data_IF_411942232826
#
_entry.id   IF_411942232826
#
_cell.length_a   1.000
_cell.length_b   1.000
_cell.length_c   1.000
_cell.angle_alpha   90.00
_cell.angle_beta   90.00
_cell.angle_gamma   90.00
#
_symmetry.space_group_name_H-M   'P 1'
#
loop_
_entity.id
_entity.type
_entity.pdbx_description
1 polymer ?
#
# COMPACT_ATOMS: atom_id res chain seq x y z
N UNK A 1 -0.47 29.13 -27.86
CA UNK A 1 -1.10 29.03 -26.71
C UNK A 1 -2.42 28.51 -26.98
N UNK A 2 -2.48 27.25 -26.74
CA UNK A 2 -3.59 26.59 -26.61
C UNK A 2 -4.53 26.48 -25.36
N UNK A 3 -6.10 26.89 -25.29
CA UNK A 3 -7.07 26.51 -24.22
C UNK A 3 -8.28 25.95 -24.01
N UNK A 4 -8.56 24.95 -23.38
CA UNK A 4 -9.24 23.83 -23.04
C UNK A 4 -10.53 24.83 -22.78
N UNK A 5 -11.97 24.81 -23.70
CA UNK A 5 -12.89 25.71 -23.10
C UNK A 5 -13.83 24.93 -22.62
N UNK A 6 -13.67 23.57 -22.58
CA UNK A 6 -14.86 22.57 -22.11
C UNK A 6 -15.12 21.86 -20.37
N UNK A 7 -15.69 21.79 -20.26
CA UNK A 7 -16.03 21.38 -18.65
C UNK A 7 -16.51 19.92 -18.64
N UNK A 8 -15.05 19.21 -18.48
CA UNK A 8 -15.73 17.83 -18.64
C UNK A 8 -16.43 16.86 -17.58
N UNK A 9 -15.78 17.45 -16.19
CA UNK A 9 -16.12 17.09 -14.77
C UNK A 9 -17.55 16.84 -14.18
N UNK A 10 -17.90 18.34 -14.33
CA UNK A 10 -19.76 18.61 -14.68
C UNK A 10 -20.19 18.96 -15.68
N UNK A 11 -19.91 17.67 -17.01
CA UNK A 11 -20.32 18.16 -18.02
C UNK A 11 -22.52 17.89 -18.34
N UNK A 12 -22.54 16.78 -17.30
CA UNK A 12 -24.31 16.77 -16.82
C UNK A 12 -24.96 17.55 -16.11
N UNK A 13 -24.09 18.70 -15.30
CA UNK A 13 -24.62 19.98 -14.47
C UNK A 13 -24.12 21.33 -15.35
N UNK A 14 -24.66 21.57 -16.20
CA UNK A 14 -23.80 22.90 -17.18
C UNK A 14 -24.12 24.23 -16.28
N UNK A 15 -25.58 23.97 -15.37
CA UNK A 15 -25.44 25.50 -14.38
C UNK A 15 -24.64 25.89 -13.59
N UNK A 16 -24.84 24.41 -12.78
CA UNK A 16 -23.36 24.06 -11.58
C UNK A 16 -21.56 24.19 -12.23
N UNK A 17 -21.64 23.93 -13.22
CA UNK A 17 -20.03 23.79 -14.18
C UNK A 17 -20.05 25.60 -14.52
N UNK A 18 -21.40 26.34 -14.51
CA UNK A 18 -20.69 27.44 -14.89
C UNK A 18 -20.70 28.83 -13.67
N UNK A 19 -21.58 27.81 -12.80
CA UNK A 19 -21.49 28.98 -11.50
C UNK A 19 -20.25 28.58 -10.69
N UNK A 20 -19.41 27.39 -10.87
CA UNK A 20 -17.61 27.25 -10.51
C UNK A 20 -17.17 28.03 -11.26
N UNK A 21 -17.04 28.24 -12.53
CA UNK A 21 -16.15 29.35 -13.35
C UNK A 21 -16.75 30.76 -12.99
N UNK A 22 -17.45 31.14 -12.81
CA UNK A 22 -17.87 32.07 -12.00
C UNK A 22 -16.92 32.29 -11.47
N UNK A 23 -17.08 31.78 -9.89
CA UNK A 23 -16.63 31.88 -8.77
C UNK A 23 -14.76 31.71 -9.08
N UNK A 24 -14.28 30.65 -9.95
CA UNK A 24 -12.85 30.73 -10.21
C UNK A 24 -12.40 32.01 -10.41
N UNK A 25 -13.13 33.23 -11.38
CA UNK A 25 -12.95 34.18 -11.94
C UNK A 25 -13.32 35.26 -10.66
N UNK A 26 -14.00 35.10 -9.63
CA UNK A 26 -14.57 36.11 -9.06
C UNK A 26 -15.30 37.11 -9.27
N UNK A 27 -16.30 36.37 -10.28
CA UNK A 27 -17.48 36.82 -11.12
C UNK A 27 -18.44 36.40 -10.83
N UNK A 28 -19.10 35.90 -9.69
CA UNK A 28 -19.75 35.16 -8.83
C UNK A 28 -21.48 36.17 -8.61
N UNK A 29 -22.42 35.70 -8.72
CA UNK A 29 -23.58 36.84 -7.77
C UNK A 29 -23.87 36.52 -7.04
N UNK A 30 -24.78 37.17 -6.12
CA UNK A 30 -26.11 37.24 -4.98
C UNK A 30 -26.44 35.30 -5.13
N UNK A 31 -27.16 35.21 -6.22
CA UNK A 31 -28.26 34.21 -6.74
C UNK A 31 -26.95 32.96 -6.39
N UNK A 32 -25.46 32.87 -7.14
CA UNK A 32 -24.57 31.83 -7.25
C UNK A 32 -24.82 31.20 -5.84
N UNK A 33 -24.45 32.34 -5.21
CA UNK A 33 -23.98 32.00 -3.50
C UNK A 33 -25.47 31.68 -2.91
N UNK A 34 -26.67 31.67 -3.04
CA UNK A 34 -27.57 30.79 -2.40
C UNK A 34 -27.81 29.81 -2.67
N UNK A 35 -27.70 29.74 -4.30
CA UNK A 35 -27.67 28.19 -5.02
C UNK A 35 -26.60 27.76 -4.26
N UNK A 36 -25.20 27.76 -3.69
CA UNK A 36 -24.23 27.06 -2.81
C UNK A 36 -24.55 26.80 -1.41
N UNK A 37 -25.25 28.04 -0.96
CA UNK A 37 -25.95 27.94 0.52
C UNK A 37 -27.12 26.61 0.63
N UNK A 38 -27.42 26.62 0.10
CA UNK A 38 -28.63 25.26 -0.54
C UNK A 38 -28.09 24.03 0.17
N UNK A 39 -26.87 23.78 -0.42
CA UNK A 39 -26.10 22.38 0.12
C UNK A 39 -25.57 23.05 1.22
N UNK A 40 -25.36 23.30 2.43
CA UNK A 40 -24.81 23.46 3.48
C UNK A 40 -25.52 22.45 4.10
N UNK A 41 -24.62 21.67 4.88
CA UNK A 41 -25.71 20.28 5.85
C UNK A 41 -25.71 21.27 7.28
N UNK A 42 -27.23 20.85 7.54
CA UNK A 42 -27.58 21.40 8.54
C UNK A 42 -27.16 20.62 10.06
N UNK A 43 -26.50 19.34 10.03
CA UNK A 43 -26.68 18.66 10.91
C UNK A 43 -25.02 18.65 11.31
N UNK A 44 -24.83 18.21 12.83
CA UNK A 44 -23.71 18.35 13.23
C UNK A 44 -22.81 16.88 12.82
N UNK A 45 -21.09 17.01 12.70
CA UNK A 45 -20.30 15.53 12.72
C UNK A 45 -21.16 14.79 13.77
N UNK A 46 -21.91 15.19 14.97
CA UNK A 46 -22.22 13.77 15.84
C UNK A 46 -23.70 13.40 15.72
N UNK A 47 -24.47 13.73 14.71
CA UNK A 47 -25.81 13.61 14.37
C UNK A 47 -25.52 12.07 13.91
N UNK A 48 -26.59 11.29 14.02
CA UNK A 48 -26.53 9.93 13.01
C UNK A 48 -26.42 9.48 11.44
N UNK A 49 -27.18 10.99 10.80
CA UNK A 49 -27.48 10.67 9.86
C UNK A 49 -26.17 11.71 9.07
N UNK A 50 -25.23 12.11 9.98
CA UNK A 50 -23.91 13.03 9.63
C UNK A 50 -23.27 12.04 8.43
N UNK A 51 -23.13 12.11 7.28
CA UNK A 51 -22.35 11.44 6.15
C UNK A 51 -20.88 11.57 6.73
N UNK A 52 -20.22 10.94 7.64
CA UNK A 52 -19.34 10.53 8.26
C UNK A 52 -18.30 9.88 7.07
N UNK A 53 -18.86 8.60 6.37
CA UNK A 53 -18.22 7.73 5.75
C UNK A 53 -17.67 8.73 4.05
N UNK A 54 -18.54 10.04 3.77
CA UNK A 54 -17.86 10.83 2.71
C UNK A 54 -16.88 11.48 2.72
N UNK A 55 -16.11 12.14 1.38
CA UNK A 55 -15.16 12.58 1.57
C UNK A 55 -14.80 13.80 1.85
N UNK A 56 -14.20 14.10 2.96
CA UNK A 56 -14.33 15.48 3.64
C UNK A 56 -12.79 16.12 3.37
N UNK A 57 -13.58 18.18 3.05
CA UNK A 57 -11.94 18.62 2.63
C UNK A 57 -12.10 19.40 3.10
N UNK A 58 -10.42 19.85 4.05
CA UNK A 58 -10.29 20.72 4.54
C UNK A 58 -9.34 22.09 4.54
N UNK A 59 -9.38 22.96 4.72
CA UNK A 59 -8.25 24.11 4.50
C UNK A 59 -6.68 23.43 5.02
N UNK A 60 -6.62 22.83 5.69
CA UNK A 60 -5.07 22.46 6.80
C UNK A 60 -5.40 20.86 6.81
N UNK A 61 -3.41 20.47 7.06
CA UNK A 61 -3.43 19.39 7.19
C UNK A 61 -4.09 18.69 9.11
N UNK A 62 -3.92 19.85 10.04
CA UNK A 62 -4.23 19.36 11.42
C UNK A 62 -5.63 18.90 10.87
N UNK A 63 -6.58 19.57 10.46
CA UNK A 63 -8.03 19.31 10.44
C UNK A 63 -8.44 18.38 9.91
N UNK A 64 -7.77 18.17 8.64
CA UNK A 64 -7.70 16.37 7.79
C UNK A 64 -7.36 15.37 8.99
N UNK A 65 -6.10 15.73 9.70
CA UNK A 65 -5.09 14.74 10.79
C UNK A 65 -6.89 14.63 11.93
N UNK A 66 -7.29 15.72 12.16
CA UNK A 66 -8.05 15.53 13.40
C UNK A 66 -9.14 14.61 13.14
N UNK A 67 -9.78 15.02 11.77
CA UNK A 67 -10.87 14.39 10.91
C UNK A 67 -10.76 12.70 10.96
N UNK A 68 -9.69 12.35 10.31
CA UNK A 68 -9.61 10.94 10.05
C UNK A 68 -8.75 10.21 11.19
N UNK A 69 -8.08 10.97 12.12
CA UNK A 69 -7.74 9.95 13.53
C UNK A 69 -8.80 10.09 14.71
N UNK A 70 -9.31 10.90 14.78
CA UNK A 70 -9.89 10.99 16.24
C UNK A 70 -11.28 10.88 15.36
N UNK A 71 -11.77 11.74 14.48
CA UNK A 71 -13.69 11.32 14.51
C UNK A 71 -13.72 10.06 13.48
N UNK A 72 -12.71 9.54 12.50
CA UNK A 72 -13.04 8.84 11.86
C UNK A 72 -12.40 7.21 12.38
N UNK A 73 -11.06 7.19 12.60
CA UNK A 73 -10.46 5.98 13.18
C UNK A 73 -10.69 5.64 14.86
N UNK A 74 -10.64 6.69 15.62
CA UNK A 74 -10.37 6.42 17.05
C UNK A 74 -11.61 5.77 17.68
N UNK A 75 -12.99 6.65 16.98
CA UNK A 75 -14.29 6.48 17.21
C UNK A 75 -14.77 5.39 16.62
N UNK A 76 -14.55 4.81 15.53
CA UNK A 76 -14.69 3.20 15.28
C UNK A 76 -14.73 2.22 15.85
N UNK A 77 -15.85 1.45 16.35
CA UNK A 77 -15.41 -0.20 16.49
C UNK A 77 -15.46 -0.95 15.53
N UNK A 78 -14.96 -0.73 14.11
CA UNK A 78 -14.79 -1.67 13.22
C UNK A 78 -13.10 -1.59 13.65
N UNK A 79 -13.29 -3.08 12.52
CA UNK A 79 -11.56 -3.87 12.77
C UNK A 79 -11.03 -2.89 12.52
N UNK A 80 -9.83 -2.42 13.16
CA UNK A 80 -8.45 -1.78 12.78
C UNK A 80 -7.14 -2.05 13.12
N UNK A 81 -6.30 -1.61 12.34
CA UNK A 81 -4.30 -1.85 13.06
C UNK A 81 -3.72 -0.67 12.43
N UNK A 82 -2.90 -0.46 13.37
CA UNK A 82 -1.48 0.70 12.98
C UNK A 82 -0.54 -0.61 12.54
N UNK A 83 0.38 0.05 11.11
CA UNK A 83 0.78 -0.52 10.73
C UNK A 83 2.08 0.74 10.77
N UNK A 84 3.35 -0.26 11.62
CA UNK A 84 4.49 0.96 11.66
C UNK A 84 5.39 0.10 10.44
N UNK A 85 5.87 1.62 9.74
CA UNK A 85 7.09 1.51 8.95
C UNK A 85 8.37 0.79 9.30
N UNK A 86 8.61 0.25 8.47
CA UNK A 86 10.13 -0.18 8.41
C UNK A 86 11.34 0.57 7.80
N UNK A 87 12.28 0.93 8.40
CA UNK A 87 12.95 2.07 7.82
C UNK A 87 14.68 1.51 7.90
N UNK A 88 15.01 1.20 6.93
CA UNK A 88 16.36 0.63 6.26
C UNK A 88 17.18 1.85 5.62
N UNK A 89 18.52 1.39 6.39
CA UNK A 89 19.39 2.66 5.28
C UNK A 89 20.67 1.63 4.96
N UNK A 90 20.70 1.75 3.87
CA UNK A 90 21.29 1.16 2.72
C UNK A 90 23.02 1.47 2.32
N UNK A 91 23.86 0.97 2.54
CA UNK A 91 25.36 0.94 2.18
C UNK A 91 26.03 0.44 3.46
N UNK A 92 27.39 0.04 3.19
CA UNK A 92 28.69 -0.34 3.70
C UNK A 92 28.92 0.54 4.91
N UNK A 93 28.03 0.45 6.36
CA UNK A 93 28.25 1.89 7.14
C UNK A 93 27.82 0.45 8.57
N UNK A 94 29.03 0.48 9.48
CA UNK A 94 28.69 0.39 10.94
C UNK A 94 27.56 0.63 11.07
N UNK A 95 26.85 -0.86 12.14
CA UNK A 95 25.51 -0.48 12.81
C UNK A 95 25.22 0.49 13.63
N UNK A 96 26.52 0.69 14.67
CA UNK A 96 26.34 2.44 15.41
C UNK A 96 25.78 3.49 14.31
N UNK A 97 26.38 3.72 12.88
CA UNK A 97 26.34 4.33 12.17
C UNK A 97 24.71 4.01 11.71
N UNK A 98 24.08 3.23 11.02
CA UNK A 98 23.19 2.74 11.12
C UNK A 98 21.79 3.25 11.88
N UNK A 99 22.32 2.82 12.92
CA UNK A 99 21.26 3.23 13.95
C UNK A 99 21.09 4.84 14.86
N UNK A 100 22.31 5.37 14.33
CA UNK A 100 22.19 7.11 14.19
C UNK A 100 21.35 7.50 13.33
N UNK A 101 22.13 6.91 11.95
CA UNK A 101 21.20 7.84 10.81
C UNK A 101 19.54 7.40 11.12
N UNK A 102 19.18 6.09 11.41
CA UNK A 102 17.27 6.03 11.56
C UNK A 102 16.79 6.71 12.20
N UNK A 103 17.60 7.37 13.81
CA UNK A 103 16.98 8.24 14.82
C UNK A 103 16.94 9.87 14.01
N UNK A 104 17.83 9.91 12.93
CA UNK A 104 17.66 10.92 12.29
C UNK A 104 16.69 11.19 11.25
N UNK A 105 15.83 10.46 11.14
CA UNK A 105 14.80 10.09 9.93
C UNK A 105 13.21 10.79 10.28
N UNK A 106 13.04 11.99 10.01
CA UNK A 106 11.99 12.94 10.12
C UNK A 106 10.66 11.78 9.88
N UNK A 107 9.99 12.35 11.25
CA UNK A 107 8.53 11.39 11.36
C UNK A 107 7.47 12.48 10.21
N UNK A 108 7.70 13.33 9.70
CA UNK A 108 6.54 14.40 8.87
C UNK A 108 6.59 13.79 7.53
N UNK A 109 5.69 13.22 6.85
CA UNK A 109 5.55 12.81 5.56
C UNK A 109 6.05 13.56 4.49
N UNK A 110 6.17 15.25 4.54
CA UNK A 110 6.45 16.28 3.76
C UNK A 110 8.02 16.07 3.80
N UNK A 111 8.53 15.46 4.82
CA UNK A 111 10.46 15.26 4.83
C UNK A 111 10.78 13.63 4.47
N UNK A 112 9.22 12.83 4.06
CA UNK A 112 9.39 11.63 4.21
C UNK A 112 8.78 11.02 2.71
N UNK A 113 8.95 11.31 1.55
CA UNK A 113 8.30 11.65 0.07
C UNK A 113 6.73 11.31 0.46
N UNK A 114 5.93 11.48 1.24
CA UNK A 114 4.26 11.49 1.61
C UNK A 114 4.33 10.00 2.67
N UNK A 115 5.53 9.30 2.93
CA UNK A 115 5.47 8.08 4.13
C UNK A 115 5.14 9.21 5.46
N UNK A 116 4.28 8.05 5.95
CA UNK A 116 4.13 8.34 7.52
C UNK A 116 4.91 7.07 8.17
N UNK A 117 4.87 7.20 9.26
CA UNK A 117 5.69 6.42 10.12
C UNK A 117 5.03 5.14 10.48
N UNK A 118 3.42 5.58 10.46
CA UNK A 118 2.53 4.32 10.74
C UNK A 118 1.25 4.82 10.18
N UNK A 119 0.75 3.49 9.35
CA UNK A 119 -0.38 3.59 8.34
C UNK A 119 -1.40 2.88 9.46
N UNK A 120 -2.54 3.51 9.54
CA UNK A 120 -3.51 3.84 10.75
C UNK A 120 -4.65 3.02 9.24
N UNK A 121 -5.19 1.84 9.18
CA UNK A 121 -5.81 1.30 8.93
C UNK A 121 -7.14 0.81 9.65
N UNK A 122 -8.05 0.88 8.92
CA UNK A 122 -9.67 0.96 9.46
C UNK A 122 -10.55 0.09 8.54
N UNK A 123 -11.39 -0.77 9.13
CA UNK A 123 -12.65 -1.53 8.00
C UNK A 123 -13.43 -0.79 7.75
N UNK A 124 -13.92 -1.16 6.75
CA UNK A 124 -14.77 -0.30 5.81
C UNK A 124 -14.74 1.43 5.16
N UNK A 125 -13.91 1.99 5.95
CA UNK A 125 -13.44 2.97 5.76
C UNK A 125 -12.92 3.42 4.34
N UNK A 126 -13.02 4.30 3.98
CA UNK A 126 -12.10 5.53 2.48
C UNK A 126 -10.46 5.29 2.50
N UNK A 127 -9.49 5.00 1.22
CA UNK A 127 -8.57 5.28 1.56
C UNK A 127 -8.14 5.57 -0.08
N UNK A 128 -7.51 6.52 -0.24
CA UNK A 128 -7.03 6.49 -1.67
C UNK A 128 -5.31 5.90 -1.69
N UNK A 129 -5.09 5.02 -2.87
CA UNK A 129 -3.65 4.64 -3.23
C UNK A 129 -2.86 5.97 -3.07
N UNK A 130 -1.41 5.60 -2.31
CA UNK A 130 -0.62 6.89 -2.66
C UNK A 130 0.28 6.78 -3.64
N UNK A 131 0.40 5.44 -4.48
CA UNK A 131 1.40 5.53 -5.53
C UNK A 131 0.83 4.39 -6.79
N UNK A 132 1.21 4.08 -7.70
CA UNK A 132 1.16 3.65 -8.95
C UNK A 132 1.42 2.18 -8.71
N UNK A 133 0.57 1.35 -8.77
CA UNK A 133 0.47 -0.16 -8.56
C UNK A 133 0.38 -0.60 -9.59
N UNK A 134 -0.80 -0.45 -10.81
CA UNK A 134 -0.85 -1.00 -12.21
C UNK A 134 -1.42 0.41 -13.14
N UNK A 135 -1.03 0.98 -13.40
CA UNK A 135 -1.75 2.39 -14.48
C UNK A 135 -2.11 1.86 -15.54
N UNK A 136 -2.24 0.55 -16.22
CA UNK A 136 -3.05 0.08 -17.05
C UNK A 136 -4.04 -0.63 -16.83
N UNK A 137 -4.17 -1.25 -15.80
CA UNK A 137 -5.28 -1.59 -14.71
C UNK A 137 -6.21 -0.37 -13.76
N UNK A 138 -5.89 0.59 -13.83
CA UNK A 138 -6.55 1.60 -13.44
C UNK A 138 -5.95 1.90 -11.35
N UNK A 139 -5.31 1.29 -11.10
CA UNK A 139 -4.47 0.70 -9.73
C UNK A 139 -3.69 2.38 -9.65
N UNK A 140 -4.02 3.09 -9.65
CA UNK A 140 -2.93 4.14 -10.04
C UNK A 140 -2.86 5.26 -8.21
N UNK A 141 -2.00 5.89 -8.30
CA UNK A 141 -2.09 7.03 -7.45
C UNK A 141 -3.45 7.76 -7.11
N UNK A 142 -4.24 7.99 -5.91
CA UNK A 142 -5.42 8.48 -6.12
C UNK A 142 -6.55 8.03 -6.26
N UNK A 143 -6.46 6.41 -6.65
CA UNK A 143 -7.63 5.59 -6.92
C UNK A 143 -8.62 5.45 -5.54
N UNK A 144 -9.32 6.25 -5.33
CA UNK A 144 -9.96 5.71 -4.04
C UNK A 144 -10.93 4.26 -3.92
N UNK A 145 -10.61 3.74 -2.66
CA UNK A 145 -10.90 2.34 -2.34
C UNK A 145 -11.66 2.09 -0.90
N UNK A 146 -12.43 1.06 -0.91
CA UNK A 146 -12.86 1.31 0.78
C UNK A 146 -12.13 -0.44 1.53
N UNK A 147 -11.43 -0.32 2.70
CA UNK A 147 -11.05 -1.37 3.09
C UNK A 147 -12.26 -2.16 3.70
N UNK A 148 -12.15 -3.49 2.98
CA UNK A 148 -12.84 -4.95 3.40
C UNK A 148 -12.34 -5.37 4.03
N UNK A 149 -11.49 -6.43 4.16
CA UNK A 149 -11.09 -7.35 5.05
C UNK A 149 -9.07 -6.63 5.34
N UNK A 150 -8.81 -6.97 6.79
CA UNK A 150 -7.80 -7.15 7.39
C UNK A 150 -7.06 -8.38 7.15
N UNK A 151 -6.17 -9.15 6.30
CA UNK A 151 -5.57 -10.37 6.26
C UNK A 151 -4.57 -10.23 7.09
N UNK A 152 -3.96 -11.08 8.08
CA UNK A 152 -2.86 -11.34 8.30
C UNK A 152 -2.00 -12.56 8.45
N UNK A 153 -3.06 -13.79 7.62
CA UNK A 153 -1.99 -14.59 6.83
C UNK A 153 -1.60 -15.70 7.81
N UNK A 154 -0.96 -15.19 8.32
CA UNK A 154 -0.28 -15.74 9.70
C UNK A 154 -0.42 -15.89 10.80
N UNK A 155 -1.06 -16.52 11.79
CA UNK A 155 -1.37 -16.51 12.86
C UNK A 155 -1.18 -16.03 14.11
N UNK A 156 -1.34 -15.53 14.66
CA UNK A 156 -0.95 -14.41 16.31
C UNK A 156 0.06 -12.46 15.20
N UNK A 157 0.47 -13.00 14.03
CA UNK A 157 1.00 -12.02 13.35
C UNK A 157 -0.11 -10.42 14.04
N UNK A 158 1.08 -9.62 14.14
CA UNK A 158 0.41 -8.27 14.56
C UNK A 158 -0.04 -7.34 12.99
N UNK A 159 0.86 -7.48 12.37
CA UNK A 159 1.34 -7.18 10.81
C UNK A 159 0.49 -7.87 9.84
N UNK A 160 -0.93 -6.78 9.40
CA UNK A 160 -1.31 -7.32 8.49
C UNK A 160 -0.12 -7.59 6.83
N UNK A 161 -0.62 -8.64 6.16
CA UNK A 161 -0.15 -9.52 4.75
C UNK A 161 -0.73 -8.54 3.45
N UNK A 162 -2.29 -8.60 3.46
CA UNK A 162 -3.10 -8.53 2.42
C UNK A 162 -4.21 -7.65 3.26
N UNK A 163 -4.20 -6.05 2.53
CA UNK A 163 -5.26 -5.35 2.56
C UNK A 163 -6.32 -5.67 1.61
N UNK A 164 -7.34 -6.00 1.63
CA UNK A 164 -8.31 -6.42 0.59
C UNK A 164 -9.52 -5.24 0.28
N UNK A 165 -8.93 -4.15 -0.93
CA UNK A 165 -9.93 -3.13 -1.09
C UNK A 165 -11.08 -3.47 -2.10
N UNK A 166 -12.22 -2.70 -2.14
CA UNK A 166 -13.21 -2.23 -2.89
C UNK A 166 -12.90 -1.35 -3.66
N UNK A 167 -12.37 -1.11 -5.51
CA UNK A 167 -12.88 0.36 -5.70
C UNK A 167 -14.47 1.11 -5.59
N UNK A 168 -14.35 2.03 -6.20
CA UNK A 168 -15.63 2.35 -6.60
C UNK A 168 -16.09 2.20 -8.00
N UNK A 169 -14.70 2.12 -8.98
CA UNK A 169 -14.91 1.87 -10.04
C UNK A 169 -14.65 0.29 -10.08
N UNK A 170 -15.69 -0.47 -10.63
CA UNK A 170 -15.59 -2.26 -10.87
C UNK A 170 -14.54 -2.33 -12.00
N UNK A 171 -14.06 -2.20 -12.75
CA UNK A 171 -13.41 -2.33 -13.68
C UNK A 171 -11.38 -2.14 -12.90
N UNK A 172 -11.75 -1.12 -12.27
CA UNK A 172 -10.26 -1.21 -11.58
C UNK A 172 -9.82 -2.59 -11.10
N UNK A 173 -8.69 -2.93 -11.59
CA UNK A 173 -8.01 -4.42 -10.46
C UNK A 173 -8.05 -5.53 -11.26
N UNK A 174 -8.95 -5.29 -12.52
CA UNK A 174 -9.20 -6.48 -13.37
C UNK A 174 -7.99 -7.69 -13.30
N UNK A 175 -7.29 -7.37 -13.90
CA UNK A 175 -6.19 -7.94 -14.41
C UNK A 175 -5.19 -8.66 -13.36
N UNK A 176 -5.37 -7.76 -12.50
CA UNK A 176 -4.35 -7.55 -11.35
C UNK A 176 -5.48 -8.76 -10.36
N UNK A 177 -6.57 -8.66 -9.96
CA UNK A 177 -6.93 -9.99 -9.64
C UNK A 177 -7.13 -11.15 -10.01
N UNK A 178 -6.95 -11.60 -11.66
CA UNK A 178 -7.04 -12.66 -12.26
C UNK A 178 -5.26 -13.41 -11.98
N UNK A 179 -4.17 -12.03 -12.01
CA UNK A 179 -2.83 -12.93 -11.54
C UNK A 179 -3.21 -13.42 -10.21
N UNK A 180 -3.93 -12.49 -9.41
CA UNK A 180 -3.71 -13.07 -7.91
C UNK A 180 -5.15 -13.70 -7.46
N UNK A 181 -5.73 -14.61 -8.38
CA UNK A 181 -6.67 -15.57 -8.26
C UNK A 181 -6.57 -16.45 -7.16
N UNK A 182 -5.44 -16.69 -7.46
CA UNK A 182 -4.79 -17.77 -6.27
C UNK A 182 -5.09 -17.48 -4.30
N UNK A 183 -5.33 -16.16 -4.00
CA UNK A 183 -5.37 -15.85 -2.61
C UNK A 183 -6.91 -15.55 -2.43
N UNK A 184 -8.00 -15.69 -3.81
CA UNK A 184 -9.24 -16.12 -2.93
C UNK A 184 -9.41 -17.20 -2.45
N UNK A 185 -10.70 -17.58 -1.23
CA UNK A 185 -11.31 -18.72 -0.69
C UNK A 185 -12.67 -18.09 -0.33
N UNK A 186 -13.14 -18.78 -0.17
CA UNK A 186 -14.67 -18.89 0.05
C UNK A 186 -15.20 -17.39 0.82
N UNK A 187 -13.89 -16.80 2.09
CA UNK A 187 -14.74 -15.46 2.36
C UNK A 187 -14.15 -13.97 1.96
N UNK A 188 -13.80 -14.00 0.58
CA UNK A 188 -13.39 -12.80 -0.12
C UNK A 188 -14.27 -12.98 -1.27
N UNK A 189 -14.68 -11.79 -1.67
CA UNK A 189 -15.39 -11.44 -2.39
C UNK A 189 -14.64 -11.33 -3.83
N UNK A 190 -14.56 -11.87 -4.44
CA UNK A 190 -14.47 -11.52 -6.02
C UNK A 190 -13.90 -10.06 -6.56
N UNK A 191 -14.76 -9.27 -6.37
CA UNK A 191 -14.58 -8.00 -6.23
C UNK A 191 -13.55 -7.49 -5.56
N UNK A 192 -13.02 -7.77 -5.05
CA UNK A 192 -12.05 -7.20 -4.14
C UNK A 192 -11.00 -7.21 -4.76
N UNK A 193 -9.86 -5.99 -4.66
CA UNK A 193 -8.51 -6.19 -5.20
C UNK A 193 -7.54 -6.43 -3.61
N UNK A 194 -7.03 -7.26 -4.02
CA UNK A 194 -5.48 -7.07 -2.63
C UNK A 194 -4.57 -6.40 -3.31
N UNK A 195 -4.38 -5.66 -2.24
CA UNK A 195 -3.70 -4.52 -2.03
C UNK A 195 -1.73 -5.06 -0.82
N UNK A 196 -1.19 -5.79 -1.82
CA UNK A 196 0.25 -6.71 -1.35
C UNK A 196 0.90 -5.86 -0.42
N UNK A 197 2.11 -6.50 0.96
CA UNK A 197 2.52 -5.76 1.23
C UNK A 197 3.89 -5.83 0.18
N UNK A 198 4.38 -4.81 -0.02
CA UNK A 198 5.73 -4.91 -0.67
C UNK A 198 6.78 -4.60 -0.85
N UNK A 199 7.42 -5.97 -0.53
CA UNK A 199 9.03 -6.21 0.13
C UNK A 199 9.79 -6.19 -0.84
N UNK A 200 11.28 -5.29 -0.44
CA UNK A 200 12.03 -4.86 -1.58
C UNK A 200 13.14 -5.00 -0.71
N UNK A 201 13.82 -6.15 -0.81
CA UNK A 201 15.02 -6.97 -0.42
C UNK A 201 14.71 -7.89 0.54
N UNK A 202 15.10 -9.55 -0.18
CA UNK A 202 15.61 -10.55 0.82
C UNK A 202 16.06 -10.06 2.11
N UNK A 203 17.27 -9.56 1.57
CA UNK A 203 18.49 -9.09 2.61
C UNK A 203 17.65 -8.72 3.56
N UNK A 204 17.26 -7.83 3.75
CA UNK A 204 16.85 -7.30 5.11
C UNK A 204 15.35 -7.49 5.61
N UNK A 205 14.29 -8.23 4.80
CA UNK A 205 13.02 -8.69 5.34
C UNK A 205 13.22 -10.41 5.52
N UNK A 206 14.32 -11.04 5.37
CA UNK A 206 14.44 -12.77 5.25
C UNK A 206 13.28 -13.11 6.68
N UNK A 207 13.44 -11.91 7.81
CA UNK A 207 12.32 -12.81 9.12
C UNK A 207 11.30 -12.98 8.45
N UNK A 208 10.37 -11.73 7.78
CA UNK A 208 9.09 -11.29 7.22
C UNK A 208 8.89 -12.09 5.99
N UNK A 209 9.75 -12.54 5.28
CA UNK A 209 9.59 -13.14 3.96
C UNK A 209 9.52 -15.07 4.69
N UNK A 210 10.12 -15.18 5.56
CA UNK A 210 10.48 -16.55 6.13
C UNK A 210 9.00 -16.66 7.28
N UNK A 211 8.02 -15.51 7.62
CA UNK A 211 7.11 -15.79 8.32
C UNK A 211 6.07 -15.77 7.33
N UNK A 212 5.97 -15.25 6.00
CA UNK A 212 4.76 -14.81 5.31
C UNK A 212 4.56 -16.37 5.08
N UNK A 213 2.61 -16.82 5.02
CA UNK A 213 1.88 -17.65 4.42
C UNK A 213 2.05 -18.01 3.21
N UNK A 214 1.92 -17.13 2.26
CA UNK A 214 2.65 -17.52 0.67
C UNK A 214 3.52 -18.17 0.48
N UNK A 215 4.78 -17.63 1.05
CA UNK A 215 6.32 -18.52 1.33
C UNK A 215 6.53 -19.72 1.79
N UNK A 216 5.37 -20.43 2.90
CA UNK A 216 5.67 -21.14 3.17
C UNK A 216 4.26 -21.98 2.60
N UNK A 217 3.77 -21.48 1.87
CA UNK A 217 2.76 -22.43 1.15
C UNK A 217 2.85 -23.17 -0.35
N UNK A 218 3.84 -22.19 -0.75
CA UNK A 218 4.53 -22.23 -1.89
C UNK A 218 5.28 -23.42 -1.87
N UNK A 219 5.60 -24.48 -2.91
CA UNK A 219 6.60 -25.61 -3.14
C UNK A 219 7.85 -25.01 -3.50
N UNK A 220 7.77 -23.95 -4.58
CA UNK A 220 9.11 -23.23 -4.66
C UNK A 220 8.85 -21.59 -4.59
N UNK A 221 10.03 -20.77 -4.24
CA UNK A 221 9.79 -19.49 -4.15
C UNK A 221 11.02 -19.11 -4.63
N UNK A 222 10.85 -18.09 -5.64
CA UNK A 222 12.07 -17.37 -6.49
C UNK A 222 12.17 -15.85 -6.28
N UNK A 223 13.06 -15.94 -5.25
CA UNK A 223 12.95 -14.02 -5.16
C UNK A 223 14.47 -13.32 -6.04
N UNK A 224 13.91 -12.44 -6.50
CA UNK A 224 15.13 -11.49 -7.49
C UNK A 224 15.38 -10.67 -6.77
N UNK A 225 16.07 -9.62 -7.10
CA UNK A 225 17.34 -8.35 -6.89
C UNK A 225 17.13 -8.31 -5.09
N UNK A 226 17.89 -10.00 -4.19
CA UNK A 226 17.70 -10.23 -3.09
C UNK A 226 18.78 -9.14 -2.41
N UNK A 227 19.87 -8.48 -3.01
CA UNK A 227 20.98 -8.06 -2.84
C UNK A 227 21.70 -8.87 -1.66
N UNK A 228 21.77 -10.28 -1.71
CA UNK A 228 22.79 -10.69 -1.17
C UNK A 228 24.07 -10.69 -1.65
N UNK A 229 24.89 -11.25 -0.83
CA UNK A 229 26.45 -11.57 -1.13
C UNK A 229 26.86 -12.71 -0.84
N UNK A 230 28.49 -12.85 -1.69
CA UNK A 230 29.28 -14.61 -0.88
C UNK A 230 29.51 -14.06 0.72
N UNK A 231 29.24 -12.95 1.40
CA UNK A 231 30.27 -12.85 2.59
C UNK A 231 28.72 -12.95 3.35
N UNK A 232 27.80 -13.42 2.96
CA UNK A 232 26.51 -13.55 3.90
C UNK A 232 26.22 -14.88 4.06
N UNK A 233 26.02 -15.40 5.38
CA UNK A 233 26.12 -16.58 5.52
C UNK A 233 24.61 -17.17 5.22
N UNK A 234 24.27 -18.59 4.68
CA UNK A 234 23.31 -18.87 4.51
C UNK A 234 22.27 -19.47 5.38
N UNK A 235 22.67 -19.48 6.75
CA UNK A 235 21.88 -20.17 7.75
C UNK A 235 21.30 -18.78 8.19
N UNK A 236 21.86 -17.41 7.93
CA UNK A 236 20.76 -15.98 8.32
C UNK A 236 19.99 -16.39 6.93
N UNK A 237 19.60 -16.63 5.86
CA UNK A 237 18.83 -16.75 5.34
C UNK A 237 17.65 -17.96 5.06
N UNK A 238 17.67 -18.89 6.29
CA UNK A 238 17.03 -19.98 5.60
C UNK A 238 15.72 -19.71 6.40
N UNK A 239 14.73 -20.48 5.17
CA UNK A 239 13.26 -20.60 5.52
C UNK A 239 13.34 -21.84 6.18
N UNK A 240 12.93 -22.26 7.57
CA UNK A 240 12.21 -23.46 7.82
C UNK A 240 11.33 -24.12 6.66
N UNK A 241 11.73 -25.47 6.83
CA UNK A 241 11.34 -26.12 6.23
C UNK A 241 11.58 -26.43 4.04
N UNK A 242 12.08 -25.43 4.13
CA UNK A 242 13.03 -25.27 2.36
C UNK A 242 14.15 -25.67 1.98
N UNK A 243 15.31 -25.56 1.46
CA UNK A 243 16.27 -25.61 0.83
C UNK A 243 16.78 -24.21 -0.04
N UNK A 244 17.87 -23.64 0.34
CA UNK A 244 18.17 -22.50 -0.30
C UNK A 244 19.26 -22.85 -1.68
N UNK A 245 18.71 -22.56 -2.37
CA UNK A 245 19.53 -22.42 -3.43
C UNK A 245 19.99 -21.05 -4.36
N UNK A 246 21.21 -20.07 -4.00
CA UNK A 246 21.46 -18.91 -4.40
C UNK A 246 22.20 -18.29 -5.26
N UNK A 247 22.18 -17.49 -6.66
CA UNK A 247 22.98 -16.52 -7.22
C UNK A 247 23.33 -15.59 -6.87
N UNK A 248 24.39 -14.83 -6.38
CA UNK A 248 24.95 -13.90 -5.96
C UNK A 248 25.40 -13.24 -6.94
N UNK A 249 24.56 -12.04 -7.55
CA UNK A 249 25.63 -11.07 -8.43
C UNK A 249 26.46 -9.56 -7.19
N UNK A 250 27.66 -10.29 -8.24
CA UNK A 250 29.11 -9.61 -7.22
C UNK A 250 30.05 -9.33 -8.58
N UNK A 251 29.77 -7.53 -8.87
CA UNK A 251 31.33 -6.89 -9.30
C UNK A 251 32.23 -6.64 -7.96
N UNK A 252 33.35 -7.16 -7.88
CA UNK A 252 34.12 -6.59 -7.04
C UNK A 252 33.77 -6.56 -5.52
N UNK A 253 33.38 -7.26 -4.85
CA UNK A 253 32.81 -7.74 -3.54
C UNK A 253 31.51 -6.74 -2.48
N UNK A 254 31.49 -5.46 -3.97
CA UNK A 254 30.20 -4.86 -2.96
C UNK A 254 29.39 -5.60 -3.31
N UNK A 255 28.18 -5.00 -2.26
CA UNK A 255 26.83 -5.48 -2.58
C UNK A 255 26.27 -4.80 -3.35
N UNK A 256 25.43 -5.45 -4.36
CA UNK A 256 24.17 -5.00 -5.33
C UNK A 256 23.06 -5.60 -5.03
N UNK A 257 21.81 -4.48 -5.83
CA UNK A 257 20.65 -5.11 -5.93
C UNK A 257 20.32 -6.52 -6.53
N UNK A 258 21.18 -6.66 -7.52
CA UNK A 258 20.89 -8.18 -7.88
C UNK A 258 21.56 -9.02 -7.60
N UNK A 259 20.72 -10.04 -8.10
CA UNK A 259 20.95 -11.80 -7.07
C UNK A 259 19.43 -12.29 -7.46
N UNK A 260 19.80 -13.81 -6.87
CA UNK A 260 18.45 -14.65 -7.09
C UNK A 260 19.01 -15.51 -5.78
N UNK A 261 17.37 -15.89 -5.02
CA UNK A 261 17.47 -16.92 -3.90
C UNK A 261 16.19 -17.53 -4.11
N UNK A 262 16.42 -18.94 -4.69
CA UNK A 262 15.58 -20.23 -4.93
C UNK A 262 15.52 -20.94 -4.01
N UNK A 263 14.06 -21.11 -3.14
CA UNK A 263 14.10 -22.05 -1.68
C UNK A 263 13.13 -22.82 -2.24
N UNK A 264 13.29 -24.00 -1.94
CA UNK A 264 12.48 -25.34 -2.20
C UNK A 264 12.33 -26.41 -1.38
N UNK A 265 10.70 -26.79 -1.21
CA UNK A 265 10.64 -27.37 0.02
C UNK A 265 11.41 -28.71 0.02
N UNK A 266 12.38 -28.92 1.45
CA UNK A 266 13.21 -30.11 1.56
C UNK A 266 11.97 -31.67 0.69
N UNK A 267 11.08 -31.58 1.24
CA UNK A 267 10.38 -32.59 0.13
C UNK A 267 10.74 -33.13 -0.92
N UNK A 268 10.72 -31.85 -1.79
CA UNK A 268 11.01 -32.37 -3.12
C UNK A 268 12.36 -32.04 -3.54
N UNK A 269 13.11 -31.93 -2.66
CA UNK A 269 15.14 -31.62 -2.53
C UNK A 269 16.18 -32.61 -2.81
N UNK A 270 15.35 -34.19 -2.17
CA UNK A 270 15.86 -35.74 -2.40
C UNK A 270 15.68 -35.50 -4.17
N UNK A 271 15.29 -35.32 -4.55
CA UNK A 271 15.12 -35.69 -6.43
C UNK A 271 16.10 -34.48 -7.66
N UNK A 272 16.45 -33.69 -6.81
CA UNK A 272 17.05 -31.96 -6.86
C UNK A 272 19.01 -32.51 -7.50
N UNK A 273 19.15 -33.27 -6.20
CA UNK A 273 20.48 -33.67 -6.46
C UNK A 273 21.38 -34.14 -7.49
N UNK A 274 19.96 -34.25 -9.10
CA UNK A 274 20.92 -34.33 -10.15
C UNK A 274 20.57 -33.29 -10.88
N UNK A 275 20.48 -32.38 -10.17
CA UNK A 275 20.64 -31.03 -11.59
C UNK A 275 22.13 -30.05 -10.97
N UNK A 276 23.09 -30.71 -11.22
CA UNK A 276 24.33 -29.55 -11.66
C UNK A 276 23.64 -28.26 -12.73
N UNK A 277 22.81 -27.23 -12.13
CA UNK A 277 22.37 -26.12 -12.79
C UNK A 277 23.76 -24.99 -12.37
N UNK A 278 24.73 -25.29 -13.18
CA UNK A 278 25.69 -24.13 -13.07
C UNK A 278 24.81 -22.69 -13.71
N UNK A 279 24.52 -22.12 -12.41
CA UNK A 279 23.81 -20.64 -13.09
C UNK A 279 25.43 -19.44 -13.81
#
# INVERSE_FOLDING_TARGET
MFELSEVMRQREDKEFAEILNRIREGNHTEADIEILKERILNISPQHPDYPISLTHLFSTNMAVDQHNDHDVFQKSSNEKVDIKTIDIVLGDLSDDLKERLKKQIPNGPSKTMGLYSVCSILKEAKYDLMTNVSVLDGLTNGAECIIKKIDYRVEGSSRPRIIWVLFQEQHIGNDYRREYSYLYNQSIEKNWVPILENVRSLHLHVADVASDYNVKAADINMFVETALCSNDNNESYQIPGFQLFRSDFIPDGARTPYGTAVYVKRQYTTHLRTFNVQL
#
